data_IF_070895286141
#
_entry.id   IF_070895286141
#
_cell.length_a   1.000
_cell.length_b   1.000
_cell.length_c   1.000
_cell.angle_alpha   90.00
_cell.angle_beta   90.00
_cell.angle_gamma   90.00
#
_symmetry.space_group_name_H-M   'P 1'
#
loop_
_entity.id
_entity.type
_entity.pdbx_description
1 polymer ?
#
# COMPACT_ATOMS: atom_id res chain seq x y z
N UNK A 1 -10.76 -10.65 19.25
CA UNK A 1 -10.53 -9.50 20.13
C UNK A 1 -11.73 -8.57 19.43
N UNK A 2 -12.04 -7.72 20.13
CA UNK A 2 -12.93 -6.57 19.73
C UNK A 2 -12.78 -5.73 18.79
N UNK A 3 -14.11 -5.62 17.59
CA UNK A 3 -13.32 -4.90 16.35
C UNK A 3 -14.07 -4.24 15.97
N UNK A 4 -14.08 -3.30 14.94
CA UNK A 4 -15.28 -2.32 13.88
C UNK A 4 -15.36 -3.35 12.45
N UNK A 5 -16.40 -3.88 12.26
CA UNK A 5 -16.82 -4.52 11.15
C UNK A 5 -17.59 -3.55 10.02
N UNK A 6 -16.97 -2.78 8.78
CA UNK A 6 -17.59 -2.35 8.10
C UNK A 6 -17.95 -2.79 6.91
N UNK A 7 -18.88 -3.51 6.46
CA UNK A 7 -19.45 -4.38 5.29
C UNK A 7 -20.09 -3.24 4.58
N UNK A 8 -19.35 -3.19 3.09
CA UNK A 8 -19.66 -2.28 1.93
C UNK A 8 -20.25 -3.94 0.61
N UNK A 9 -21.67 -3.35 0.64
CA UNK A 9 -22.50 -4.33 -0.69
C UNK A 9 -21.56 -4.30 -1.45
N UNK A 10 -21.09 -5.22 -2.75
CA UNK A 10 -20.83 -4.86 -4.12
C UNK A 10 -20.11 -5.70 -4.30
N UNK A 11 -19.89 -6.00 -5.49
CA UNK A 11 -18.79 -7.56 -6.57
C UNK A 11 -17.78 -6.33 -6.66
N UNK A 12 -17.19 -6.60 -5.98
CA UNK A 12 -15.36 -5.99 -5.75
C UNK A 12 -14.30 -6.66 -5.97
N UNK A 13 -13.17 -6.49 -7.14
CA UNK A 13 -12.12 -7.24 -6.77
C UNK A 13 -10.95 -6.87 -6.02
N UNK A 14 -10.93 -5.34 -5.85
CA UNK A 14 -9.81 -4.36 -5.23
C UNK A 14 -10.67 -3.39 -4.51
N UNK A 15 -9.69 -2.65 -3.36
CA UNK A 15 -9.98 -1.54 -2.88
C UNK A 15 -8.19 -1.02 -2.00
N UNK A 16 -8.59 0.50 -1.98
CA UNK A 16 -7.73 1.28 -1.53
C UNK A 16 -8.11 2.51 -0.65
N UNK A 17 -7.44 3.03 0.30
CA UNK A 17 -7.84 4.19 1.13
C UNK A 17 -6.86 5.20 1.13
N UNK A 18 -6.86 6.57 0.47
CA UNK A 18 -5.78 7.27 0.59
C UNK A 18 -6.45 8.98 0.28
N UNK A 19 -6.20 9.56 1.91
CA UNK A 19 -6.64 10.95 2.17
C UNK A 19 -8.09 11.20 2.65
N UNK A 20 -8.70 9.81 3.21
CA UNK A 20 -9.89 9.92 3.01
C UNK A 20 -10.86 10.04 1.99
N UNK A 21 -10.16 9.44 1.03
CA UNK A 21 -11.18 8.85 -0.18
C UNK A 21 -10.71 7.55 -0.27
N UNK A 22 -11.81 6.66 -0.49
CA UNK A 22 -11.60 5.00 -0.80
C UNK A 22 -12.14 5.02 -1.90
N UNK A 23 -10.62 4.22 -2.58
CA UNK A 23 -11.13 3.82 -3.97
C UNK A 23 -11.88 2.12 -4.01
N UNK A 24 -12.71 2.06 -4.84
CA UNK A 24 -12.87 0.68 -5.06
C UNK A 24 -12.97 0.34 -6.89
N UNK A 25 -12.52 -1.27 -7.25
CA UNK A 25 -12.51 -1.44 -8.55
C UNK A 25 -13.25 -3.37 -8.38
N UNK A 26 -14.78 -2.89 -9.03
CA UNK A 26 -15.74 -3.86 -9.01
C UNK A 26 -14.94 -5.12 -10.42
N UNK A 27 -16.28 -6.23 -10.25
CA UNK A 27 -15.48 -7.06 -11.36
C UNK A 27 -16.31 -7.07 -13.26
N UNK A 28 -16.18 -5.51 -13.09
CA UNK A 28 -16.51 -5.06 -14.39
C UNK A 28 -15.17 -4.45 -14.80
N UNK A 29 -14.23 -4.12 -13.74
CA UNK A 29 -13.04 -2.85 -14.23
C UNK A 29 -13.27 -1.74 -14.11
N UNK A 30 -14.76 -1.50 -13.19
CA UNK A 30 -14.80 0.10 -13.36
C UNK A 30 -14.22 0.29 -11.71
N UNK A 31 -13.61 1.55 -11.68
CA UNK A 31 -12.74 2.06 -10.77
C UNK A 31 -13.29 3.53 -10.31
N UNK A 32 -14.58 2.94 -9.21
CA UNK A 32 -14.76 3.73 -8.49
C UNK A 32 -14.31 4.97 -7.00
N UNK A 33 -14.76 6.24 -6.86
CA UNK A 33 -14.51 6.90 -5.69
C UNK A 33 -15.25 7.32 -4.93
N UNK A 34 -15.20 7.22 -3.01
CA UNK A 34 -16.12 7.57 -2.43
C UNK A 34 -15.45 8.72 -1.60
N UNK A 35 -16.00 9.44 -1.04
CA UNK A 35 -15.67 10.24 0.09
C UNK A 35 -15.13 10.03 1.35
N UNK A 36 -15.02 9.02 2.13
CA UNK A 36 -14.92 8.26 3.34
C UNK A 36 -15.47 8.99 4.64
N UNK A 37 -15.08 10.23 4.54
CA UNK A 37 -15.84 11.11 5.57
C UNK A 37 -17.38 11.16 5.26
N UNK A 38 -18.19 11.14 4.17
CA UNK A 38 -19.15 11.42 3.55
C UNK A 38 -19.93 10.30 3.91
N UNK A 39 -19.53 8.92 3.58
CA UNK A 39 -20.02 7.54 3.75
C UNK A 39 -20.56 8.06 5.49
N UNK A 40 -19.22 7.76 6.66
CA UNK A 40 -19.34 7.77 7.45
C UNK A 40 -20.57 8.75 7.98
N UNK A 41 -20.37 10.19 7.79
CA UNK A 41 -21.03 10.92 8.20
C UNK A 41 -22.25 11.08 7.92
N UNK A 42 -22.56 10.45 6.66
CA UNK A 42 -24.19 10.40 6.54
C UNK A 42 -24.46 8.76 7.22
N UNK A 43 -23.83 8.10 7.42
CA UNK A 43 -23.66 6.58 8.61
C UNK A 43 -24.60 7.76 9.64
N UNK A 44 -23.95 7.94 10.28
CA UNK A 44 -24.11 8.12 11.87
C UNK A 44 -25.05 9.58 12.27
N UNK A 45 -25.15 10.13 10.97
CA UNK A 45 -26.47 10.58 11.03
C UNK A 45 -27.86 10.42 10.90
N UNK A 46 -27.44 8.97 10.63
CA UNK A 46 -28.81 8.03 10.06
C UNK A 46 -28.92 7.38 11.39
N UNK A 47 -27.97 7.03 11.24
CA UNK A 47 -27.59 5.41 13.01
C UNK A 47 -26.65 6.33 13.59
N UNK A 48 -27.56 6.72 15.02
CA UNK A 48 -26.94 7.49 16.38
C UNK A 48 -26.17 6.68 17.25
N UNK A 49 -26.01 5.36 16.78
CA UNK A 49 -25.55 4.20 18.09
C UNK A 49 -24.33 4.13 17.56
N UNK A 50 -22.76 4.00 18.59
CA UNK A 50 -21.84 3.98 18.51
C UNK A 50 -21.16 5.31 17.72
N UNK A 51 -21.43 6.40 17.78
CA UNK A 51 -21.33 8.14 17.39
C UNK A 51 -20.32 8.24 17.72
N UNK A 52 -20.12 7.46 18.88
CA UNK A 52 -18.44 7.61 19.74
C UNK A 52 -17.14 7.35 18.60
N UNK A 53 -17.73 6.45 18.57
CA UNK A 53 -16.55 5.92 17.00
C UNK A 53 -16.23 6.43 16.14
N UNK A 54 -17.13 7.77 15.67
CA UNK A 54 -16.83 8.05 14.17
C UNK A 54 -15.70 8.60 13.64
N UNK A 55 -14.83 9.17 14.80
CA UNK A 55 -13.73 9.87 14.96
C UNK A 55 -12.61 8.70 14.40
N UNK A 56 -12.41 7.85 14.79
CA UNK A 56 -11.66 6.27 14.90
C UNK A 56 -11.85 5.64 13.44
N UNK A 57 -13.03 5.92 13.00
CA UNK A 57 -13.23 5.48 11.97
C UNK A 57 -12.63 6.11 11.06
N UNK A 58 -12.82 7.35 10.91
CA UNK A 58 -12.31 8.32 9.92
C UNK A 58 -10.55 8.26 10.04
N UNK A 59 -10.13 8.18 10.94
CA UNK A 59 -8.36 8.36 11.05
C UNK A 59 -8.23 7.86 12.17
N UNK A 60 -7.19 6.77 12.16
CA UNK A 60 -6.98 6.03 13.41
C UNK A 60 -5.90 7.01 14.33
N UNK A 61 -5.40 8.07 13.48
CA UNK A 61 -4.86 8.78 14.92
C UNK A 61 -5.79 9.99 15.95
N UNK A 62 -7.09 10.34 15.31
CA UNK A 62 -7.88 10.86 16.17
C UNK A 62 -8.53 10.68 17.14
N UNK A 63 -8.32 9.54 17.80
CA UNK A 63 -9.52 8.77 19.11
C UNK A 63 -8.05 7.37 19.66
N UNK A 64 -6.63 7.78 19.76
CA UNK A 64 -5.93 6.84 20.46
C UNK A 64 -6.45 6.31 21.94
N UNK A 65 -7.58 6.88 22.56
CA UNK A 65 -7.89 6.31 23.57
C UNK A 65 -9.07 5.88 23.73
N UNK A 66 -9.72 5.83 22.54
CA UNK A 66 -11.64 4.84 22.57
C UNK A 66 -10.54 2.90 22.50
N UNK A 67 -11.40 2.64 23.40
CA UNK A 67 -11.19 0.92 23.22
C UNK A 67 -12.73 0.39 22.55
N UNK A 68 -11.91 -0.15 21.89
CA UNK A 68 -13.47 -0.73 21.05
C UNK A 68 -13.73 -1.89 22.42
N UNK A 69 -14.60 -2.49 22.75
CA UNK A 69 -14.86 -3.48 24.01
C UNK A 69 -15.69 -4.75 23.28
N UNK A 70 -16.42 -4.47 22.41
CA UNK A 70 -17.39 -5.24 21.80
C UNK A 70 -17.10 -5.02 19.97
N UNK A 71 -17.80 -6.11 19.29
CA UNK A 71 -17.42 -6.21 18.21
C UNK A 71 -18.84 -5.20 17.55
N UNK A 72 -18.60 -4.53 16.57
CA UNK A 72 -19.23 -3.45 16.13
C UNK A 72 -19.66 -3.77 14.72
N UNK A 73 -20.45 -4.02 14.16
CA UNK A 73 -21.00 -4.19 12.88
C UNK A 73 -21.64 -3.03 12.02
N UNK A 74 -21.12 -2.54 11.21
CA UNK A 74 -21.68 -1.15 10.26
C UNK A 74 -21.78 -1.80 8.69
N UNK A 75 -22.59 -1.46 8.22
CA UNK A 75 -23.54 -2.22 7.00
C UNK A 75 -23.69 -0.79 5.90
N UNK A 76 -23.05 -0.33 4.79
CA UNK A 76 -23.51 -0.13 3.32
C UNK A 76 -23.66 -0.78 2.17
N UNK A 77 -25.04 -0.79 2.39
CA UNK A 77 -25.51 -1.18 1.04
C UNK A 77 -25.25 -0.72 -0.13
N UNK A 78 -25.83 -1.03 -0.71
CA UNK A 78 -26.27 -0.44 -2.63
C UNK A 78 -26.79 0.79 -2.46
N UNK A 79 -27.40 0.64 -2.14
CA UNK A 79 -28.85 2.14 -2.35
C UNK A 79 -27.97 3.16 -1.65
N UNK A 80 -27.34 2.86 -0.07
CA UNK A 80 -26.88 3.47 0.52
C UNK A 80 -25.66 4.15 -0.05
N UNK A 81 -24.69 3.42 -0.76
CA UNK A 81 -23.47 3.80 -1.70
C UNK A 81 -23.89 4.70 -2.54
N UNK A 82 -25.06 4.23 -3.56
CA UNK A 82 -25.69 5.37 -4.77
C UNK A 82 -26.07 6.66 -4.34
N UNK A 83 -26.82 6.87 -2.99
CA UNK A 83 -26.90 8.03 -2.89
C UNK A 83 -25.90 8.66 -2.24
N UNK A 84 -24.81 8.34 -1.42
CA UNK A 84 -23.92 8.98 -1.39
C UNK A 84 -22.58 8.80 -2.36
N UNK A 85 -22.59 8.45 -3.41
CA UNK A 85 -21.94 8.43 -4.25
C UNK A 85 -21.75 9.84 -4.66
N UNK A 86 -20.85 10.87 -4.27
CA UNK A 86 -20.50 11.94 -4.49
C UNK A 86 -19.04 12.22 -5.29
N UNK A 87 -18.44 11.06 -5.52
CA UNK A 87 -17.14 10.70 -6.25
C UNK A 87 -17.39 10.28 -7.92
N UNK A 88 -16.05 10.29 -8.09
CA UNK A 88 -16.05 10.05 -9.73
C UNK A 88 -15.74 8.41 -10.15
N UNK A 89 -16.38 7.52 -11.65
CA UNK A 89 -15.99 6.66 -11.78
C UNK A 89 -15.13 6.77 -13.01
N UNK A 90 -14.03 5.37 -13.13
CA UNK A 90 -13.32 5.55 -14.51
C UNK A 90 -13.42 3.97 -14.70
N UNK A 91 -13.92 3.93 -16.24
CA UNK A 91 -13.45 2.56 -16.79
C UNK A 91 -11.85 2.29 -17.19
N UNK A 92 -11.27 1.35 -16.30
CA UNK A 92 -10.32 0.46 -17.01
C UNK A 92 -10.03 -0.17 -18.09
N UNK A 93 -10.97 -0.66 -18.39
CA UNK A 93 -11.30 -1.61 -19.22
C UNK A 93 -10.50 -3.26 -19.15
N UNK A 94 -9.78 -3.27 -18.45
CA UNK A 94 -8.82 -4.39 -17.71
C UNK A 94 -9.19 -4.83 -16.10
N UNK A 95 -9.22 -5.41 -15.29
CA UNK A 95 -8.80 -5.88 -13.74
C UNK A 95 -7.43 -5.73 -13.32
N UNK A 96 -7.59 -5.03 -12.86
CA UNK A 96 -5.80 -4.10 -12.00
C UNK A 96 -5.69 -6.08 -11.59
N UNK A 97 -4.44 -6.28 -11.13
CA UNK A 97 -3.88 -6.83 -10.48
C UNK A 97 -3.34 -6.11 -9.03
N UNK A 98 -3.15 -4.69 -8.50
CA UNK A 98 -2.55 -3.98 -7.73
C UNK A 98 -2.95 -2.96 -7.93
N UNK A 99 -2.70 -1.75 -6.65
CA UNK A 99 -3.42 -0.28 -6.77
C UNK A 99 -2.62 0.15 -5.82
N UNK A 100 -1.79 1.35 -5.83
CA UNK A 100 -1.01 2.00 -5.11
C UNK A 100 -1.64 3.67 -5.56
N UNK A 101 -1.72 4.00 -4.36
CA UNK A 101 -1.50 5.85 -4.31
C UNK A 101 -0.35 6.69 -4.19
N UNK A 102 0.20 7.66 -4.92
CA UNK A 102 0.77 8.54 -4.23
C UNK A 102 0.98 9.47 -5.06
N UNK A 103 0.67 11.21 -4.25
CA UNK A 103 0.53 12.68 -4.52
C UNK A 103 -0.80 12.46 -6.09
N UNK A 104 -1.41 12.01 -5.09
CA UNK A 104 -2.97 11.94 -6.23
C UNK A 104 -2.50 11.83 -7.50
N UNK A 105 -1.97 10.52 -7.76
CA UNK A 105 -1.55 9.66 -9.06
C UNK A 105 -1.85 7.95 -8.44
N UNK A 106 -3.13 7.66 -8.75
CA UNK A 106 -3.09 6.18 -8.67
C UNK A 106 -2.35 5.84 -9.84
N UNK A 107 -1.72 4.64 -9.25
CA UNK A 107 -0.44 3.86 -10.25
C UNK A 107 -1.41 2.53 -10.30
N UNK A 108 -1.55 1.81 -11.33
CA UNK A 108 -2.70 0.48 -11.97
C UNK A 108 -1.71 -0.38 -12.83
N UNK A 109 -2.00 -1.62 -11.98
CA UNK A 109 -0.40 -2.28 -12.84
C UNK A 109 -2.27 -3.63 -13.43
N UNK A 110 -1.68 -3.94 -14.12
CA UNK A 110 -2.85 -5.19 -14.96
C UNK A 110 -2.20 -6.05 -15.79
N UNK A 111 -2.76 -6.76 -16.44
CA UNK A 111 -2.23 -7.53 -17.11
C UNK A 111 -1.53 -7.30 -18.57
N UNK A 112 -2.13 -5.58 -19.20
CA UNK A 112 -1.74 -4.72 -19.97
C UNK A 112 -0.04 -3.80 -20.01
N UNK A 113 -0.01 -4.52 -18.08
CA UNK A 113 1.41 -3.37 -17.59
C UNK A 113 0.65 -2.30 -16.87
N UNK A 114 1.76 -1.14 -16.28
CA UNK A 114 0.81 -0.25 -15.57
C UNK A 114 0.49 0.93 -16.61
N UNK A 115 0.28 1.75 -15.61
CA UNK A 115 -1.15 3.06 -16.39
C UNK A 115 -0.80 3.94 -14.71
N UNK A 116 -0.78 4.94 -15.38
CA UNK A 116 -1.37 6.14 -13.76
C UNK A 116 -2.58 6.83 -13.94
N UNK A 117 -3.15 7.02 -13.09
CA UNK A 117 -4.29 8.01 -13.49
C UNK A 117 -4.50 8.80 -12.63
N UNK A 118 -3.71 10.48 -12.71
CA UNK A 118 -4.04 11.57 -11.73
C UNK A 118 -5.41 12.13 -11.30
N UNK A 119 -5.53 12.25 -10.31
CA UNK A 119 -6.86 12.81 -10.12
C UNK A 119 -6.49 14.10 -9.48
N UNK A 120 -7.80 15.13 -9.54
CA UNK A 120 -7.97 16.14 -8.53
C UNK A 120 -8.95 15.61 -7.71
N UNK A 121 -8.21 16.25 -6.11
CA UNK A 121 -9.10 16.10 -4.95
C UNK A 121 -9.27 16.87 -4.05
N UNK A 122 -10.79 17.31 -3.61
CA UNK A 122 -10.81 18.32 -2.88
C UNK A 122 -11.04 17.96 -1.46
N UNK A 123 -9.33 18.64 -0.89
CA UNK A 123 -8.96 18.11 0.23
C UNK A 123 -9.89 17.94 1.54
N UNK A 124 -10.70 18.97 1.89
CA UNK A 124 -11.64 19.25 2.95
C UNK A 124 -12.47 18.38 3.13
N UNK A 125 -12.90 17.64 2.11
CA UNK A 125 -13.89 16.38 1.75
C UNK A 125 -13.22 15.19 1.69
N UNK A 126 -12.29 14.78 1.48
CA UNK A 126 -11.63 13.75 0.94
C UNK A 126 -12.55 13.19 -0.67
N UNK A 127 -12.60 13.88 -1.32
CA UNK A 127 -13.33 13.30 -2.63
C UNK A 127 -13.04 13.90 -4.10
N UNK A 128 -12.94 13.07 -4.75
CA UNK A 128 -12.50 12.95 -6.38
C UNK A 128 -13.22 13.89 -6.82
N UNK A 129 -12.92 15.12 -7.48
CA UNK A 129 -13.68 15.70 -7.97
C UNK A 129 -13.89 15.43 -9.68
N UNK A 130 -11.95 14.91 -10.23
CA UNK A 130 -12.20 14.61 -11.66
C UNK A 130 -10.94 13.21 -11.73
N UNK A 131 -10.89 12.14 -12.19
CA UNK A 131 -10.06 11.46 -12.94
C UNK A 131 -9.80 12.13 -14.08
N UNK A 132 -8.33 12.54 -14.41
CA UNK A 132 -7.90 12.86 -15.78
C UNK A 132 -7.91 11.68 -16.73
N UNK A 133 -6.71 12.02 -17.74
CA UNK A 133 -6.78 10.28 -18.38
C UNK A 133 -5.58 9.56 -18.23
N UNK A 134 -6.13 8.16 -18.45
CA UNK A 134 -5.35 7.09 -18.07
C UNK A 134 -3.98 7.10 -19.16
N UNK A 135 -2.99 7.48 -18.37
CA UNK A 135 -1.04 7.57 -18.78
C UNK A 135 -0.41 5.89 -18.64
N UNK A 136 -0.24 5.29 -20.27
CA UNK A 136 0.55 4.45 -19.72
C UNK A 136 1.88 4.40 -19.61
N UNK A 137 2.25 3.84 -18.46
CA UNK A 137 3.75 4.06 -17.87
C UNK A 137 4.85 3.28 -18.14
N UNK A 138 4.45 1.65 -18.57
CA UNK A 138 4.29 0.46 -18.79
C UNK A 138 3.76 -0.64 -19.50
N UNK A 139 3.94 -0.89 -20.89
CA UNK A 139 2.92 -1.70 -21.56
C UNK A 139 3.45 -3.17 -22.33
N UNK A 140 4.51 -3.69 -21.46
CA UNK A 140 5.27 -5.06 -22.44
C UNK A 140 4.37 -5.81 -21.64
N UNK A 141 4.37 -6.43 -20.34
CA UNK A 141 3.58 -7.78 -19.99
C UNK A 141 2.56 -7.69 -18.67
N UNK A 142 1.78 -8.58 -18.06
CA UNK A 142 1.35 -8.24 -17.15
C UNK A 142 2.15 -8.36 -15.74
N UNK A 143 1.73 -7.12 -15.43
CA UNK A 143 2.22 -6.62 -13.45
C UNK A 143 1.51 -7.33 -12.25
N UNK A 144 2.08 -8.29 -11.40
CA UNK A 144 1.26 -8.55 -10.67
C UNK A 144 1.23 -7.89 -9.49
N UNK A 145 2.33 -7.04 -9.00
CA UNK A 145 2.05 -6.06 -8.09
C UNK A 145 3.15 -5.00 -8.28
N UNK A 146 2.59 -4.09 -7.48
CA UNK A 146 3.16 -2.51 -7.30
C UNK A 146 3.34 -2.11 -6.42
N UNK A 147 4.69 -1.15 -6.32
CA UNK A 147 4.67 -0.23 -4.88
C UNK A 147 5.42 0.85 -5.20
N UNK A 148 4.82 2.52 -5.22
CA UNK A 148 5.13 3.63 -5.70
C UNK A 148 5.90 3.86 -4.37
N UNK A 149 7.17 4.70 -4.41
CA UNK A 149 7.77 5.66 -3.53
C UNK A 149 7.87 6.65 -3.58
N UNK A 150 8.99 7.22 -2.91
CA UNK A 150 9.55 8.53 -3.33
C UNK A 150 9.21 8.95 -4.45
N UNK A 151 9.51 10.24 -5.02
CA UNK A 151 9.51 10.71 -6.32
C UNK A 151 9.27 9.98 -7.38
N UNK A 152 7.58 9.21 -7.01
CA UNK A 152 7.36 8.70 -8.62
C UNK A 152 7.99 7.64 -8.39
N UNK A 153 9.13 6.84 -8.03
CA UNK A 153 9.68 5.60 -8.18
C UNK A 153 8.90 4.65 -8.01
N UNK A 154 8.78 3.66 -9.01
CA UNK A 154 7.69 2.86 -8.81
C UNK A 154 8.27 1.61 -8.92
N UNK A 155 8.38 0.35 -8.52
CA UNK A 155 9.11 -1.19 -8.50
C UNK A 155 7.70 -1.93 -9.35
N UNK A 156 7.85 -2.77 -10.10
CA UNK A 156 6.76 -3.54 -11.16
C UNK A 156 7.81 -5.15 -10.44
N UNK A 157 6.83 -5.84 -9.86
CA UNK A 157 6.79 -7.19 -9.84
C UNK A 157 6.36 -7.80 -11.25
N UNK A 158 6.94 -7.71 -12.11
CA UNK A 158 6.90 -8.03 -14.31
C UNK A 158 7.10 -9.67 -14.14
N UNK A 159 6.97 -10.47 -13.53
CA UNK A 159 6.54 -12.25 -13.54
C UNK A 159 7.83 -12.36 -14.36
N UNK A 160 8.02 -12.86 -15.36
CA UNK A 160 9.17 -13.50 -16.06
C UNK A 160 9.98 -12.35 -16.71
N UNK A 161 9.95 -11.54 -16.55
CA UNK A 161 10.17 -10.03 -16.89
C UNK A 161 11.35 -9.11 -15.86
N UNK A 162 10.98 -10.24 -14.74
CA UNK A 162 11.62 -9.84 -13.55
C UNK A 162 10.96 -8.64 -12.39
N UNK A 163 11.80 -7.91 -11.66
CA UNK A 163 11.35 -6.60 -10.72
C UNK A 163 12.41 -5.77 -11.30
N UNK A 164 11.46 -4.36 -11.81
CA UNK A 164 11.80 -3.12 -12.61
C UNK A 164 11.55 -2.00 -11.55
N UNK A 165 12.33 -1.10 -11.81
CA UNK A 165 11.94 0.67 -11.16
C UNK A 165 11.70 1.35 -12.61
N UNK A 166 10.07 1.62 -12.75
CA UNK A 166 10.20 3.28 -12.93
C UNK A 166 10.08 3.98 -12.40
N UNK A 167 10.17 5.28 -13.25
CA UNK A 167 10.05 6.63 -13.02
C UNK A 167 9.25 7.29 -13.27
N UNK A 168 7.86 7.64 -12.46
CA UNK A 168 7.11 8.54 -13.11
C UNK A 168 7.49 10.02 -13.03
N UNK A 169 7.94 10.68 -14.20
CA UNK A 169 8.42 11.93 -13.79
C UNK A 169 7.39 13.29 -13.88
N UNK A 170 6.00 13.16 -13.22
CA UNK A 170 5.11 13.57 -12.78
C UNK A 170 5.87 15.01 -11.35
N UNK A 171 7.14 15.59 -11.51
CA UNK A 171 7.69 16.38 -10.91
C UNK A 171 7.96 17.19 -12.20
N UNK A 172 7.39 18.19 -12.64
CA UNK A 172 7.71 19.06 -13.73
C UNK A 172 8.90 19.70 -13.78
N UNK A 173 9.71 19.62 -12.73
CA UNK A 173 10.96 19.94 -12.60
C UNK A 173 12.25 19.00 -12.84
N UNK A 174 12.08 17.91 -13.05
CA UNK A 174 12.85 16.97 -13.43
C UNK A 174 13.07 16.35 -14.72
N UNK A 175 11.95 16.77 -15.30
CA UNK A 175 11.57 16.84 -17.07
C UNK A 175 12.46 18.41 -17.00
N UNK A 176 12.84 19.19 -16.66
CA UNK A 176 13.22 20.32 -17.54
C UNK A 176 15.15 20.14 -17.17
N UNK A 177 15.63 19.52 -16.75
CA UNK A 177 16.55 18.77 -16.59
C UNK A 177 17.41 18.01 -17.34
N UNK A 178 16.35 17.07 -18.35
CA UNK A 178 16.49 16.09 -19.29
C UNK A 178 16.30 14.89 -18.86
N UNK A 179 15.86 14.53 -17.43
CA UNK A 179 15.07 13.27 -16.95
C UNK A 179 13.96 12.81 -17.76
N UNK A 180 14.54 11.74 -18.53
CA UNK A 180 13.43 10.96 -19.70
C UNK A 180 12.09 10.71 -18.57
N UNK A 181 11.10 10.76 -18.85
CA UNK A 181 9.86 9.93 -18.87
C UNK A 181 10.09 8.53 -18.72
N UNK A 182 9.36 7.30 -18.18
CA UNK A 182 9.63 6.44 -18.30
C UNK A 182 10.87 5.44 -18.13
N UNK A 183 11.65 5.97 -17.95
CA UNK A 183 13.42 5.30 -17.46
C UNK A 183 13.28 3.97 -16.67
N UNK A 184 13.23 2.76 -17.65
CA UNK A 184 12.84 1.64 -16.70
C UNK A 184 14.58 1.18 -16.47
N UNK A 185 14.58 0.22 -15.33
CA UNK A 185 15.53 0.17 -14.75
C UNK A 185 15.75 -1.70 -14.13
N UNK A 186 16.35 -2.48 -14.73
CA UNK A 186 16.12 -3.95 -14.20
C UNK A 186 16.64 -3.82 -12.92
N UNK A 187 15.95 -4.39 -12.01
CA UNK A 187 16.30 -4.48 -10.28
C UNK A 187 16.86 -5.67 -10.71
N UNK A 188 16.40 -6.77 -10.69
CA UNK A 188 16.33 -8.66 -10.50
C UNK A 188 15.72 -8.81 -12.00
N UNK A 189 16.51 -9.94 -12.49
CA UNK A 189 15.87 -11.01 -13.58
C UNK A 189 15.06 -11.81 -13.05
N UNK A 190 14.92 -12.49 -12.20
CA UNK A 190 14.21 -13.49 -11.56
C UNK A 190 12.81 -13.06 -11.59
N UNK A 191 12.12 -14.39 -11.87
CA UNK A 191 10.38 -13.97 -11.62
C UNK A 191 10.30 -13.44 -10.35
N UNK A 192 9.42 -12.05 -10.51
CA UNK A 192 8.94 -11.95 -9.48
C UNK A 192 7.72 -11.59 -9.52
N UNK A 193 6.81 -11.65 -8.10
CA UNK A 193 5.56 -12.08 -8.15
C UNK A 193 4.63 -10.69 -7.56
N UNK A 194 5.76 -10.13 -6.64
CA UNK A 194 4.97 -9.22 -5.64
C UNK A 194 6.39 -8.34 -5.11
N UNK A 195 6.10 -6.78 -4.81
CA UNK A 195 7.29 -5.97 -4.20
C UNK A 195 6.57 -4.92 -3.73
N UNK A 196 7.45 -4.37 -2.26
CA UNK A 196 7.26 -3.40 -1.68
C UNK A 196 8.65 -2.66 -1.06
N UNK A 197 7.86 -1.40 -1.62
CA UNK A 197 9.08 -0.63 -0.50
C UNK A 197 9.17 -0.22 0.74
N UNK A 198 9.99 0.22 1.43
CA UNK A 198 10.13 0.53 2.67
C UNK A 198 9.44 2.30 2.85
N UNK A 199 8.97 3.02 3.70
CA UNK A 199 8.51 4.08 3.65
C UNK A 199 9.01 5.11 3.18
N UNK A 200 10.20 5.30 3.02
CA UNK A 200 11.19 5.97 2.50
C UNK A 200 12.15 5.89 1.12
N UNK A 201 11.63 5.16 0.62
CA UNK A 201 11.78 4.34 -0.84
C UNK A 201 13.69 3.81 -0.49
N UNK A 202 14.43 3.45 0.32
CA UNK A 202 15.56 3.14 0.39
C UNK A 202 15.87 1.52 0.44
N UNK A 203 14.92 1.09 0.96
CA UNK A 203 14.92 -0.77 0.84
C UNK A 203 13.71 -1.39 0.18
N UNK A 204 13.79 -2.04 -0.51
CA UNK A 204 12.91 -2.73 -1.13
C UNK A 204 12.81 -4.19 -0.96
N UNK A 205 11.86 -4.91 -0.77
CA UNK A 205 11.66 -6.56 -0.96
C UNK A 205 10.94 -6.89 -1.92
N UNK A 206 11.68 -7.74 -3.01
CA UNK A 206 10.89 -8.53 -3.77
C UNK A 206 10.62 -10.07 -3.51
N UNK A 207 9.53 -10.71 -4.14
CA UNK A 207 9.04 -11.04 -4.13
C UNK A 207 8.84 -12.59 -4.98
N UNK A 208 9.30 -13.32 -4.92
CA UNK A 208 9.60 -14.44 -6.19
C UNK A 208 8.86 -15.58 -6.48
N UNK A 209 8.84 -16.29 -7.46
CA UNK A 209 8.50 -17.81 -6.90
C UNK A 209 8.92 -18.81 -6.62
N UNK A 210 10.27 -18.69 -6.78
CA UNK A 210 11.23 -19.78 -5.91
C UNK A 210 12.30 -19.30 -4.52
N UNK A 211 12.22 -17.48 -4.32
CA UNK A 211 13.39 -16.95 -3.60
C UNK A 211 12.91 -15.69 -2.94
N UNK A 212 13.31 -14.67 -2.42
CA UNK A 212 12.76 -13.69 -1.72
C UNK A 212 14.10 -12.89 -1.89
N UNK A 213 14.32 -11.69 -2.59
CA UNK A 213 15.62 -10.80 -2.80
C UNK A 213 14.93 -9.50 -2.03
N UNK A 214 16.32 -8.99 -1.27
CA UNK A 214 15.87 -7.35 -0.71
C UNK A 214 17.32 -6.40 -1.42
N UNK A 215 16.99 -5.20 -1.46
CA UNK A 215 17.48 -4.51 -2.38
C UNK A 215 17.92 -3.03 -1.56
N UNK A 216 18.81 -2.55 -1.60
CA UNK A 216 19.44 -1.26 -0.92
C UNK A 216 19.44 -0.07 -1.94
N UNK A 217 18.70 1.01 -1.79
CA UNK A 217 19.11 1.91 -2.79
C UNK A 217 19.43 2.81 -1.98
N UNK A 218 20.10 4.06 -3.43
CA UNK A 218 20.69 4.99 -2.51
C UNK A 218 19.26 6.08 -2.02
N UNK A 219 19.23 6.68 -0.89
CA UNK A 219 18.21 7.46 -0.58
C UNK A 219 18.07 9.14 -1.30
N UNK A 220 16.98 9.94 -1.40
CA UNK A 220 16.75 10.92 -1.95
C UNK A 220 15.82 11.70 -0.16
N UNK A 221 15.37 10.81 0.24
CA UNK A 221 15.00 11.56 1.68
C UNK A 221 15.66 11.83 2.56
N UNK A 222 16.82 11.23 2.79
CA UNK A 222 18.09 11.32 4.04
C UNK A 222 18.42 12.73 3.86
N UNK A 223 18.52 13.53 2.87
CA UNK A 223 19.33 14.83 2.76
C UNK A 223 18.46 15.63 3.26
N UNK A 224 18.79 16.27 4.69
CA UNK A 224 18.06 17.42 5.56
C UNK A 224 17.76 18.63 4.58
N UNK A 225 18.16 18.67 3.37
CA UNK A 225 17.64 19.51 2.93
C UNK A 225 15.85 19.41 2.01
N UNK A 226 15.95 17.95 1.75
CA UNK A 226 14.90 17.57 1.31
C UNK A 226 13.96 17.78 2.22
N UNK A 227 13.57 18.17 3.60
CA UNK A 227 13.38 17.93 4.74
C UNK A 227 12.75 19.49 4.56
N UNK A 228 10.98 19.20 4.80
CA UNK A 228 10.26 20.60 4.89
C UNK A 228 10.63 21.01 5.84
N UNK A 229 11.42 22.58 5.61
CA UNK A 229 11.89 23.21 6.90
C UNK A 229 9.94 24.15 7.17
N UNK A 230 9.04 23.73 8.21
CA UNK A 230 7.72 24.02 8.20
C UNK A 230 7.55 25.67 8.33
N UNK A 231 8.75 26.32 9.11
CA UNK A 231 9.04 27.91 9.33
C UNK A 231 9.36 29.09 8.25
N UNK A 232 9.78 28.54 6.83
CA UNK A 232 10.29 29.29 5.91
C UNK A 232 8.94 29.14 4.69
N UNK A 233 8.58 30.50 4.11
CA UNK A 233 7.86 30.47 2.58
C UNK A 233 9.09 30.38 1.47
N UNK A 234 10.27 29.22 1.73
CA UNK A 234 11.39 29.35 1.09
C UNK A 234 11.55 27.82 0.64
N UNK A 235 10.41 26.88 0.74
CA UNK A 235 10.86 25.37 0.55
C UNK A 235 10.09 25.55 -1.30
N UNK A 236 11.03 26.23 -1.99
CA UNK A 236 11.61 25.53 -3.21
C UNK A 236 12.98 24.61 -3.50
N UNK A 237 12.99 23.36 -3.97
CA UNK A 237 13.57 22.81 -4.62
C UNK A 237 14.50 23.60 -5.28
N UNK A 238 15.77 23.40 -4.64
CA UNK A 238 16.96 24.19 -5.60
C UNK A 238 17.42 23.19 -6.76
N UNK A 239 17.70 24.00 -8.08
CA UNK A 239 18.20 23.74 -9.02
C UNK A 239 19.58 22.63 -8.91
N UNK A 240 19.88 22.69 -7.76
CA UNK A 240 21.28 21.52 -7.56
C UNK A 240 20.81 20.52 -6.89
N UNK A 241 19.47 20.65 -6.09
CA UNK A 241 18.94 19.72 -5.58
C UNK A 241 18.18 18.93 -6.23
N UNK A 242 17.82 19.26 -7.49
CA UNK A 242 17.18 18.39 -8.73
C UNK A 242 18.21 17.79 -9.30
N UNK A 243 19.15 18.25 -9.58
CA UNK A 243 20.58 17.99 -10.04
C UNK A 243 20.96 16.38 -8.97
N UNK A 244 21.09 16.63 -7.79
CA UNK A 244 21.26 15.80 -6.42
C UNK A 244 20.36 14.22 -7.07
N UNK A 245 19.14 14.37 -7.33
CA UNK A 245 17.91 13.30 -7.15
C UNK A 245 18.35 13.14 -8.50
N UNK A 246 18.54 13.96 -9.49
CA UNK A 246 18.75 13.14 -11.10
C UNK A 246 20.10 12.08 -10.92
N UNK A 247 21.03 12.74 -10.43
CA UNK A 247 21.57 11.48 -10.06
C UNK A 247 21.85 10.50 -9.03
N UNK A 248 20.69 10.67 -8.23
CA UNK A 248 20.37 9.35 -7.59
C UNK A 248 19.89 8.88 -8.41
N UNK A 249 19.09 8.77 -9.04
CA UNK A 249 17.73 8.06 -10.00
C UNK A 249 18.72 8.04 -10.96
N UNK A 250 19.56 7.90 -11.35
CA UNK A 250 20.30 8.03 -12.70
C UNK A 250 21.46 6.79 -12.50
N UNK A 251 21.86 6.41 -11.00
CA UNK A 251 23.10 5.18 -10.68
C UNK A 251 22.16 3.85 -10.45
N UNK A 252 22.57 3.03 -11.42
CA UNK A 252 22.54 1.85 -11.12
C UNK A 252 23.00 1.25 -9.28
N UNK A 253 22.29 1.04 -8.64
CA UNK A 253 22.65 1.42 -7.32
C UNK A 253 21.96 0.63 -6.49
N UNK A 254 21.13 -0.24 -7.15
CA UNK A 254 20.38 -1.55 -6.05
C UNK A 254 21.40 -2.67 -5.83
N UNK A 255 21.60 -2.33 -4.59
CA UNK A 255 22.62 -3.01 -4.11
C UNK A 255 21.77 -4.64 -3.49
N UNK A 256 22.18 -5.65 -3.09
CA UNK A 256 21.39 -6.78 -3.07
C UNK A 256 21.57 -7.01 -1.62
N UNK A 257 21.05 -6.51 -0.50
CA UNK A 257 21.37 -7.17 0.74
C UNK A 257 20.92 -8.65 0.99
N UNK A 258 20.08 -9.69 0.56
CA UNK A 258 19.12 -10.51 1.13
C UNK A 258 20.71 -11.54 1.77
N UNK A 259 19.97 -12.38 2.85
CA UNK A 259 20.40 -13.29 3.61
C UNK A 259 20.57 -14.73 2.70
N UNK A 260 21.24 -15.72 2.58
CA UNK A 260 21.09 -16.78 2.39
C UNK A 260 20.22 -17.68 2.97
N UNK A 261 18.94 -18.43 2.75
CA UNK A 261 18.15 -19.05 3.15
C UNK A 261 16.96 -18.31 3.95
N UNK A 262 16.87 -16.92 3.77
CA UNK A 262 15.73 -16.02 3.95
C UNK A 262 14.05 -16.61 3.16
N UNK A 263 13.32 -17.01 4.15
CA UNK A 263 12.10 -17.57 3.54
C UNK A 263 11.16 -16.60 4.01
N UNK A 264 11.14 -15.43 4.37
CA UNK A 264 9.83 -14.42 4.76
C UNK A 264 10.91 -12.64 5.52
N UNK A 265 10.22 -11.90 4.41
CA UNK A 265 10.53 -10.87 5.27
C UNK A 265 9.67 -10.15 4.68
N UNK A 266 9.64 -8.58 5.32
CA UNK A 266 8.56 -7.40 5.95
C UNK A 266 9.05 -6.30 6.64
N UNK A 267 8.41 -5.49 6.24
CA UNK A 267 8.86 -3.74 7.08
C UNK A 267 7.45 -3.70 8.08
N UNK A 268 8.16 -3.44 8.97
CA UNK A 268 8.02 -2.73 10.16
C UNK A 268 8.12 -1.45 10.88
N UNK A 269 6.91 -0.17 9.63
CA UNK A 269 7.42 0.84 9.63
C UNK A 269 8.81 1.48 8.51
N UNK A 270 9.64 1.36 8.62
CA UNK A 270 10.75 1.65 8.25
C UNK A 270 12.12 0.46 8.10
N UNK A 271 11.76 -0.31 8.99
CA UNK A 271 12.95 -1.32 9.63
C UNK A 271 12.26 -2.77 8.72
N UNK A 272 13.39 -3.21 7.85
CA UNK A 272 13.20 -4.21 7.19
C UNK A 272 13.90 -5.16 8.69
N UNK A 273 12.19 -6.63 8.44
CA UNK A 273 12.96 -8.17 8.80
C UNK A 273 12.99 -8.98 8.03
N UNK A 274 13.89 -10.12 8.42
CA UNK A 274 13.32 -11.51 7.99
C UNK A 274 13.47 -12.60 8.70
N UNK A 275 12.95 -13.65 8.48
CA UNK A 275 13.07 -14.94 8.73
C UNK A 275 13.73 -16.04 8.01
N UNK A 276 14.80 -16.79 8.55
CA UNK A 276 15.57 -17.89 7.84
C UNK A 276 15.02 -19.05 8.00
N UNK A 277 15.56 -19.92 7.25
CA UNK A 277 14.87 -21.31 7.10
C UNK A 277 14.76 -22.09 8.77
N UNK A 278 15.66 -21.36 9.09
CA UNK A 278 15.66 -22.09 10.65
C UNK A 278 14.71 -21.00 11.61
N UNK A 279 13.95 -20.63 11.51
CA UNK A 279 12.87 -19.02 11.85
C UNK A 279 13.76 -18.35 13.13
N UNK A 280 14.93 -18.35 12.48
CA UNK A 280 15.82 -17.18 13.13
C UNK A 280 15.24 -15.57 12.69
N UNK A 281 14.81 -14.74 13.42
CA UNK A 281 14.68 -13.68 13.09
C UNK A 281 15.16 -12.75 13.16
N UNK A 282 15.40 -11.79 12.32
CA UNK A 282 16.82 -10.54 12.19
C UNK A 282 15.45 -9.87 11.71
N UNK A 283 16.87 -8.14 11.86
CA UNK A 283 16.48 -7.03 11.17
C UNK A 283 17.67 -6.57 10.80
N UNK A 284 17.50 -5.64 9.16
CA UNK A 284 18.33 -4.76 8.93
C UNK A 284 18.49 -3.41 9.56
N UNK A 285 19.89 -3.49 10.31
CA UNK A 285 20.40 -2.18 10.59
C UNK A 285 22.10 -1.32 10.00
N UNK A 286 21.75 -0.57 9.73
CA UNK A 286 23.40 0.01 9.34
C UNK A 286 23.83 -0.72 8.28
N UNK A 287 23.35 -1.13 7.24
CA UNK A 287 24.47 -1.94 6.02
C UNK A 287 24.18 -3.34 6.91
N UNK A 288 23.62 -3.87 7.94
CA UNK A 288 23.54 -5.24 8.38
C UNK A 288 22.68 -6.15 8.74
N UNK A 289 22.78 -7.61 8.95
CA UNK A 289 21.90 -8.13 9.66
C UNK A 289 22.14 -8.34 11.19
N UNK A 290 20.94 -7.93 11.83
CA UNK A 290 21.36 -8.12 13.39
C UNK A 290 19.96 -9.23 13.78
N UNK A 291 20.61 -10.08 14.46
CA UNK A 291 19.48 -11.73 15.03
C UNK A 291 18.49 -10.81 16.10
N UNK A 292 17.31 -11.08 16.14
CA UNK A 292 16.72 -11.17 17.03
C UNK A 292 16.06 -11.81 17.88
N UNK A 293 16.16 -12.21 19.08
CA UNK A 293 15.35 -13.42 19.94
C UNK A 293 14.25 -13.52 20.34
N UNK A 294 13.43 -14.41 20.67
CA UNK A 294 12.13 -14.17 21.29
C UNK A 294 11.13 -14.24 19.43
N UNK A 295 11.06 -15.21 18.11
CA UNK A 295 9.96 -15.33 17.26
C UNK A 295 9.72 -16.25 17.48
N UNK A 296 8.63 -16.99 17.48
CA UNK A 296 8.00 -18.14 16.82
C UNK A 296 6.94 -18.27 15.75
N UNK A 297 7.55 -18.27 14.21
CA UNK A 297 6.48 -18.48 13.63
C UNK A 297 5.95 -19.84 13.84
N UNK A 298 4.73 -20.15 13.81
CA UNK A 298 4.07 -22.30 14.19
C UNK A 298 4.71 -22.39 12.71
N UNK A 299 5.49 -23.45 12.45
CA UNK A 299 6.15 -24.16 11.48
C UNK A 299 4.67 -24.79 10.69
N UNK A 300 3.32 -24.64 10.71
CA UNK A 300 2.85 -25.82 9.97
C UNK A 300 1.82 -25.02 8.76
N UNK A 301 2.36 -23.76 8.66
CA UNK A 301 1.52 -23.44 7.70
C UNK A 301 2.54 -23.07 6.22
N UNK A 302 2.53 -22.95 5.41
CA UNK A 302 3.31 -22.14 4.09
C UNK A 302 2.96 -20.98 4.08
N UNK A 303 3.28 -19.83 4.12
CA UNK A 303 3.42 -18.13 4.31
C UNK A 303 3.44 -17.76 2.59
N UNK A 304 2.11 -17.29 2.06
CA UNK A 304 2.28 -16.75 1.18
C UNK A 304 2.44 -15.35 1.07
N UNK A 305 1.88 -14.38 1.68
CA UNK A 305 1.97 -13.10 2.29
C UNK A 305 2.04 -12.18 3.51
N UNK A 306 2.87 -11.73 4.11
CA UNK A 306 3.31 -10.99 5.09
C UNK A 306 3.28 -9.87 5.23
N UNK A 307 2.00 -9.08 5.65
CA UNK A 307 2.28 -7.56 5.74
C UNK A 307 2.08 -6.81 7.30
N UNK A 308 2.80 -6.38 7.80
CA UNK A 308 3.01 -5.54 9.39
C UNK A 308 2.15 -4.20 9.33
N UNK A 309 1.05 -3.62 10.15
CA UNK A 309 0.56 -2.86 10.65
C UNK A 309 0.83 -2.41 12.00
N UNK A 310 -0.04 -1.12 12.60
CA UNK A 310 0.27 -1.33 14.28
C UNK A 310 -0.56 -2.03 14.64
N UNK A 311 -1.92 -2.33 14.07
CA UNK A 311 -2.76 -3.55 14.15
C UNK A 311 -2.08 -4.74 14.33
N UNK A 312 -1.28 -4.52 13.82
CA UNK A 312 -0.33 -6.59 14.08
C UNK A 312 -0.05 -6.91 12.53
N UNK A 313 0.67 -8.09 12.86
CA UNK A 313 1.10 -8.74 11.23
C UNK A 313 -0.26 -9.44 10.76
N UNK A 314 -0.06 -9.59 9.60
CA UNK A 314 -1.39 -10.33 8.54
C UNK A 314 -0.48 -11.34 7.74
N UNK A 315 -1.20 -12.24 7.72
CA UNK A 315 -0.17 -13.47 7.21
C UNK A 315 -1.57 -14.37 6.25
N UNK A 316 -1.32 -14.07 5.05
CA UNK A 316 -1.97 -15.07 4.36
C UNK A 316 -1.08 -16.57 3.64
N UNK A 317 -1.58 -17.49 4.70
CA UNK A 317 -1.46 -18.80 3.88
C UNK A 317 -1.45 -19.81 3.02
N UNK A 318 -0.96 -20.71 2.52
CA UNK A 318 -1.32 -21.87 1.32
C UNK A 318 -2.64 -22.53 1.86
N UNK A 319 -3.31 -22.49 2.74
CA UNK A 319 -4.56 -22.82 2.60
C UNK A 319 -5.45 -21.74 2.21
N UNK A 320 -5.29 -20.87 1.86
CA UNK A 320 -6.34 -20.08 1.66
C UNK A 320 -7.03 -19.15 2.82
N UNK A 321 -6.35 -19.14 3.80
CA UNK A 321 -6.71 -18.81 5.60
C UNK A 321 -5.78 -17.44 5.96
N UNK A 322 -6.50 -16.09 5.74
CA UNK A 322 -5.76 -14.74 6.26
C UNK A 322 -6.50 -14.54 7.68
N UNK A 323 -4.96 -14.63 8.52
CA UNK A 323 -4.56 -14.68 9.86
C UNK A 323 -4.16 -12.72 10.26
N UNK A 324 -4.64 -12.70 11.61
CA UNK A 324 -3.62 -11.59 11.95
C UNK A 324 -2.99 -12.13 13.49
N UNK A 325 -1.71 -11.38 13.92
CA UNK A 325 -1.40 -11.81 14.67
C UNK A 325 -0.47 -10.71 15.49
N UNK A 326 -0.88 -10.48 17.20
CA UNK A 326 -0.90 -9.50 17.89
C UNK A 326 -0.51 -10.15 19.23
N UNK A 327 0.69 -9.87 19.80
CA UNK A 327 1.27 -10.15 21.09
C UNK A 327 1.64 -11.90 20.81
N UNK A 328 1.86 -12.46 19.57
CA UNK A 328 2.24 -14.02 19.59
C UNK A 328 0.91 -14.61 19.70
N UNK A 329 -0.28 -14.11 19.62
CA UNK A 329 -1.86 -14.79 19.18
C UNK A 329 -1.76 -14.61 18.23
N UNK A 330 -2.20 -15.94 17.63
CA UNK A 330 -3.08 -16.11 16.08
C UNK A 330 -4.60 -15.87 16.10
N UNK A 331 -5.28 -15.28 15.06
CA UNK A 331 -6.72 -15.45 15.16
C UNK A 331 -6.85 -15.37 13.59
N UNK A 332 -7.85 -16.46 13.55
CA UNK A 332 -8.37 -16.25 11.86
C UNK A 332 -9.46 -15.21 11.46
N UNK A 333 -9.08 -14.74 10.51
CA UNK A 333 -10.17 -13.35 9.82
C UNK A 333 -10.31 -13.89 8.36
N UNK A 334 -10.17 -14.59 8.01
CA UNK A 334 -11.16 -15.05 6.79
C UNK A 334 -10.57 -16.27 6.07
N UNK A 335 -11.08 -17.15 5.59
CA UNK A 335 -11.13 -18.26 4.78
C UNK A 335 -11.42 -18.52 3.30
N UNK A 336 -12.38 -17.27 3.14
CA UNK A 336 -13.10 -16.95 2.15
C UNK A 336 -12.98 -15.08 1.76
N UNK A 337 -11.72 -15.34 0.87
CA UNK A 337 -11.49 -13.59 0.40
C UNK A 337 -10.76 -13.72 -1.20
N UNK A 338 -10.96 -12.86 -2.02
CA UNK A 338 -10.71 -12.61 -2.94
C UNK A 338 -9.10 -11.71 -3.29
N UNK A 339 -9.17 -10.82 -2.48
CA UNK A 339 -8.23 -10.16 -2.55
C UNK A 339 -7.92 -9.22 -1.06
N UNK A 340 -6.72 -9.00 -0.12
CA UNK A 340 -6.65 -8.10 0.52
C UNK A 340 -5.15 -6.96 0.74
N UNK A 341 -5.52 -6.13 1.89
CA UNK A 341 -4.72 -5.27 2.02
C UNK A 341 -4.78 -4.45 3.23
N UNK A 342 -3.53 -3.93 3.85
CA UNK A 342 -3.44 -3.00 4.57
C UNK A 342 -2.41 -1.86 4.29
N UNK A 343 -2.27 -1.10 4.92
CA UNK A 343 -1.35 0.33 4.50
C UNK A 343 -0.39 1.01 5.43
N UNK A 344 0.73 0.02 5.56
CA UNK A 344 2.14 0.22 6.36
C UNK A 344 2.63 1.92 5.97
N UNK A 345 2.18 2.24 4.91
CA UNK A 345 3.11 3.22 4.74
C UNK A 345 2.09 4.78 5.19
N UNK A 346 1.06 4.33 5.11
CA UNK A 346 -0.21 5.45 5.63
C UNK A 346 -0.10 5.29 7.57
N UNK A 347 -0.23 6.71 7.54
CA UNK A 347 0.02 7.46 9.10
C UNK A 347 -1.85 7.23 9.60
N UNK A 348 -2.71 7.60 8.99
CA UNK A 348 -3.88 7.31 9.31
C UNK A 348 -4.81 6.22 8.75
N UNK A 349 -4.42 5.26 8.27
CA UNK A 349 -5.06 3.43 8.29
C UNK A 349 -3.84 2.49 8.88
N UNK A 350 -3.07 2.84 9.97
CA UNK A 350 -2.84 1.76 10.15
C UNK A 350 -3.59 0.62 11.19
N UNK A 351 -4.50 0.58 11.64
CA UNK A 351 -5.34 0.19 12.37
C UNK A 351 -6.47 -0.98 11.48
N UNK A 352 -6.27 -1.06 10.33
CA UNK A 352 -7.31 -1.47 9.39
C UNK A 352 -6.79 -2.48 8.23
N UNK A 353 -7.70 -3.24 7.62
CA UNK A 353 -7.47 -4.06 7.22
C UNK A 353 -8.77 -4.10 5.95
N UNK A 354 -8.53 -3.76 4.99
CA UNK A 354 -9.74 -4.43 3.73
C UNK A 354 -9.64 -5.50 3.20
N UNK A 355 -10.70 -6.45 3.40
CA UNK A 355 -11.16 -8.02 2.77
C UNK A 355 -11.59 -7.97 2.25
N UNK A 356 -11.67 -8.12 0.55
CA UNK A 356 -12.64 -8.48 -0.45
C UNK A 356 -12.85 -9.67 -0.42
N UNK A 357 -13.91 -10.04 -0.76
CA UNK A 357 -15.00 -11.41 -0.90
C UNK A 357 -15.96 -11.17 -1.80
N UNK A 358 -16.71 -12.12 -2.55
CA UNK A 358 -18.02 -12.14 -3.44
C UNK A 358 -19.16 -11.36 -3.21
N UNK A 359 -19.28 -10.90 -2.23
CA UNK A 359 -20.67 -10.25 -1.54
C UNK A 359 -19.96 -8.99 -1.34
N UNK A 360 -18.99 -9.01 -0.91
CA UNK A 360 -18.74 -6.95 -0.16
C UNK A 360 -17.31 -6.92 0.01
N UNK A 361 -17.09 -5.52 0.52
CA UNK A 361 -15.65 -5.36 0.82
C UNK A 361 -15.98 -5.07 2.22
N UNK A 362 -15.09 -6.16 2.81
CA UNK A 362 -15.23 -5.71 4.71
C UNK A 362 -13.78 -5.26 5.26
N UNK A 363 -14.28 -3.72 6.14
CA UNK A 363 -13.31 -2.87 6.18
C UNK A 363 -13.36 -3.26 7.73
N UNK A 364 -11.84 -4.26 8.18
CA UNK A 364 -11.87 -4.49 9.67
C UNK A 364 -10.95 -3.69 10.74
N UNK A 365 -11.65 -3.00 11.41
CA UNK A 365 -10.81 -2.23 12.36
C UNK A 365 -10.92 -2.39 14.01
N UNK A 366 -9.22 -2.25 14.34
CA UNK A 366 -8.91 -2.49 15.32
C UNK A 366 -8.21 -1.65 16.29
N UNK A 367 -8.25 -2.37 17.29
CA UNK A 367 -7.58 -1.70 18.61
C UNK A 367 -6.13 -1.56 18.72
N UNK A 368 -5.49 -0.14 18.33
CA UNK A 368 -4.09 -0.21 18.49
C UNK A 368 -3.17 0.21 19.49
#
# INVERSE_FOLDING_TARGET
>A
MAEININIAGDFIDSFIYSGVLFTVDTNGILCSYSWRNLVDSYFRLYSNHSNFHKKILDCRNDNNLKIEENITIFFDKEFLEKNQKGTCCDLDVWNTDLDVKDNILYISSERGLVSLPFLEEWDNGKVMKFNQLIPLWKEAKVFGLSTGSWGRTILAAGDNGALEIMNDGVEQLQKIGFHKNKEKIIDNNICLDCEWSSNSTLAILDGLDSKAMYMFDSIDSDSRFKRNNNSNQNRITEDDIKKIANILNKETAKDISKKEIQHSWFEGSRLYAVDSNNKRFYFKAGSWVEVKGWELDESDAVLKLKNITAGKFIETDSDALFRVVNGKKELLSEDFTSWRVFPRSKSYQDRIHVVNDEYLQIKIFNI
#
